data_IF_249681441580
#
_entry.id   IF_249681441580
#
_cell.length_a   1.000
_cell.length_b   1.000
_cell.length_c   1.000
_cell.angle_alpha   90.00
_cell.angle_beta   90.00
_cell.angle_gamma   90.00
#
_symmetry.space_group_name_H-M   'P 1'
#
loop_
_entity.id
_entity.type
_entity.pdbx_description
1 polymer ?
#
# COMPACT_ATOMS: atom_id res chain seq x y z
N UNK A 1 -16.40 -14.26 11.27
CA UNK A 1 -15.76 -12.92 12.39
C UNK A 1 -15.31 -11.99 11.37
N UNK A 2 -15.11 -10.71 11.60
CA UNK A 2 -15.22 -9.89 10.47
C UNK A 2 -13.53 -9.98 10.30
N UNK A 3 -13.44 -8.98 8.96
CA UNK A 3 -11.55 -9.44 8.63
C UNK A 3 -11.25 -7.82 9.83
N UNK A 4 -9.82 -8.02 10.51
CA UNK A 4 -9.15 -6.67 11.01
C UNK A 4 -7.81 -6.70 10.40
N UNK A 5 -7.76 -5.88 9.34
CA UNK A 5 -6.89 -5.32 9.09
C UNK A 5 -6.42 -3.66 9.08
N UNK A 6 -5.00 -3.46 8.69
CA UNK A 6 -4.67 -2.40 8.58
C UNK A 6 -4.12 -2.42 7.33
N UNK A 7 -4.34 -1.47 6.62
CA UNK A 7 -3.83 -1.25 5.34
C UNK A 7 -2.87 0.43 5.27
N UNK A 8 -1.49 0.00 4.97
CA UNK A 8 -0.54 1.25 4.99
C UNK A 8 0.03 1.33 3.68
N UNK A 9 -0.02 2.75 3.77
CA UNK A 9 0.67 3.19 2.06
C UNK A 9 1.62 4.13 2.39
N UNK A 10 3.02 4.00 1.65
CA UNK A 10 4.08 4.89 1.84
C UNK A 10 4.42 5.52 0.45
N UNK A 11 4.32 6.94 0.32
CA UNK A 11 4.38 7.29 -0.74
C UNK A 11 5.62 8.28 -0.81
N UNK A 12 6.56 7.70 -1.80
CA UNK A 12 8.33 8.22 -1.43
C UNK A 12 8.23 8.52 -3.11
N UNK A 13 9.44 9.36 -3.20
CA UNK A 13 9.52 9.86 -4.57
C UNK A 13 9.71 9.12 -5.49
N UNK A 14 9.94 8.06 -5.68
CA UNK A 14 10.41 7.08 -6.41
C UNK A 14 9.40 5.92 -6.40
N UNK A 15 8.94 5.61 -5.16
CA UNK A 15 7.72 4.14 -5.15
C UNK A 15 7.32 4.58 -4.15
N UNK A 16 5.89 4.35 -4.21
CA UNK A 16 4.88 4.07 -3.49
C UNK A 16 4.54 2.73 -3.21
N UNK A 17 4.27 2.09 -2.06
CA UNK A 17 4.35 1.11 -1.33
C UNK A 17 3.33 0.65 -0.23
N UNK A 18 2.73 -0.37 -0.69
CA UNK A 18 1.37 -0.56 0.01
C UNK A 18 1.79 -2.28 0.87
N UNK A 19 1.26 -1.91 2.08
CA UNK A 19 1.53 -3.42 2.85
C UNK A 19 -0.36 -3.72 3.48
N UNK A 20 0.08 -4.87 3.73
CA UNK A 20 -1.65 -5.24 4.33
C UNK A 20 -1.06 -6.07 5.83
N UNK A 21 -1.78 -5.62 6.99
CA UNK A 21 -1.68 -6.58 8.23
C UNK A 21 -2.75 -6.88 8.12
N UNK A 22 -2.58 -7.71 8.88
CA UNK A 22 -3.80 -8.66 9.06
C UNK A 22 -4.08 -9.18 10.73
N UNK A 23 -4.84 -8.89 10.97
CA UNK A 23 -5.31 -9.54 12.99
C UNK A 23 -4.97 -11.28 12.64
N UNK A 24 -3.84 -11.89 12.93
CA UNK A 24 -3.90 -13.37 13.25
C UNK A 24 -3.99 -13.69 14.45
N UNK A 25 -4.13 -15.47 14.99
CA UNK A 25 -4.40 -15.34 16.53
C UNK A 25 -3.27 -15.20 17.53
N UNK A 26 -2.07 -14.80 16.72
CA UNK A 26 -0.81 -14.48 17.91
C UNK A 26 -0.60 -12.39 17.26
N UNK A 27 -1.64 -12.19 16.85
CA UNK A 27 -1.17 -10.35 16.62
C UNK A 27 -1.40 -10.14 15.30
N UNK A 28 -0.99 -8.85 15.08
CA UNK A 28 -0.82 -8.30 13.91
C UNK A 28 0.52 -8.84 13.18
N UNK A 29 -0.16 -9.18 11.86
CA UNK A 29 1.28 -9.80 10.89
C UNK A 29 0.94 -8.84 9.61
N UNK A 30 2.22 -8.40 9.00
CA UNK A 30 2.42 -8.69 7.87
C UNK A 30 1.99 -9.69 6.85
N UNK A 31 0.98 -9.45 6.02
CA UNK A 31 0.38 -10.61 5.02
C UNK A 31 0.49 -10.56 3.60
N UNK A 32 0.73 -9.01 3.29
CA UNK A 32 0.97 -8.46 1.58
C UNK A 32 1.72 -7.44 1.59
N UNK A 33 2.46 -7.53 0.57
CA UNK A 33 3.14 -6.12 0.45
C UNK A 33 2.97 -5.94 -1.41
N UNK A 34 2.81 -4.81 -1.72
CA UNK A 34 2.86 -4.53 -3.29
C UNK A 34 3.63 -3.38 -3.16
N UNK A 35 3.93 -3.03 -4.21
CA UNK A 35 4.77 -1.58 -4.59
C UNK A 35 4.56 -1.19 -6.14
N UNK A 36 4.81 -0.18 -6.42
CA UNK A 36 4.76 0.51 -7.73
C UNK A 36 5.77 1.83 -7.84
N UNK A 37 5.99 2.26 -8.98
CA UNK A 37 6.20 3.69 -9.69
C UNK A 37 5.14 4.63 -8.76
N UNK A 38 6.16 5.93 -7.89
CA UNK A 38 5.02 7.03 -7.63
C UNK A 38 4.74 8.05 -8.35
N UNK A 39 3.59 8.41 -8.61
CA UNK A 39 3.00 9.21 -9.76
C UNK A 39 3.05 10.65 -9.13
N UNK A 40 4.28 10.76 -8.60
CA UNK A 40 4.28 12.68 -8.70
C UNK A 40 4.65 13.11 -9.75
N UNK A 41 5.45 12.51 -10.93
CA UNK A 41 5.48 13.24 -11.96
C UNK A 41 4.67 13.48 -13.38
N UNK A 42 5.04 14.28 -13.84
CA UNK A 42 3.75 14.29 -15.08
C UNK A 42 4.24 13.63 -16.22
N UNK A 43 3.33 12.90 -16.57
CA UNK A 43 1.70 13.56 -16.85
C UNK A 43 0.71 12.87 -16.26
N UNK A 44 1.44 12.38 -14.61
CA UNK A 44 0.53 11.55 -13.76
C UNK A 44 0.16 12.91 -12.59
N UNK A 45 1.21 13.35 -11.71
CA UNK A 45 0.71 14.36 -10.57
C UNK A 45 -0.26 14.25 -9.79
N UNK A 46 -0.75 12.66 -9.56
CA UNK A 46 -1.26 12.30 -8.59
C UNK A 46 -1.06 10.88 -8.30
N UNK A 47 -0.18 10.71 -6.72
CA UNK A 47 -0.22 10.03 -5.67
C UNK A 47 -1.07 8.69 -5.80
N UNK A 48 -2.38 8.81 -5.91
CA UNK A 48 -3.33 8.09 -5.35
C UNK A 48 -3.11 6.77 -6.56
N UNK A 49 -3.29 7.71 -7.81
CA UNK A 49 -2.35 6.49 -8.93
C UNK A 49 -1.89 5.34 -8.24
N UNK A 50 -0.48 5.83 -8.47
CA UNK A 50 0.87 5.35 -7.48
C UNK A 50 0.53 3.96 -6.10
N UNK A 51 -0.88 4.28 -5.50
CA UNK A 51 -1.52 4.06 -4.18
C UNK A 51 -2.28 2.67 -4.73
N UNK A 52 -2.95 3.35 -5.53
CA UNK A 52 -4.02 1.88 -6.34
C UNK A 52 -2.83 0.72 -6.91
N UNK A 53 -1.99 1.43 -7.75
CA UNK A 53 -1.38 0.47 -8.47
C UNK A 53 -0.30 -0.75 -7.48
N UNK A 54 0.02 -0.04 -6.54
CA UNK A 54 0.89 -0.23 -5.23
C UNK A 54 -0.13 -1.60 -4.64
N UNK A 55 -1.50 -1.51 -4.96
CA UNK A 55 -2.32 -2.09 -4.50
C UNK A 55 -2.92 -3.14 -5.06
N UNK A 56 -3.32 -3.46 -6.20
CA UNK A 56 -3.64 -4.14 -7.42
C UNK A 56 -2.73 -5.26 -7.88
#
# INVERSE_FOLDING_TARGET
MPLEVVLITDCGSTTTKAILIEKKPEGYRQTFRGEAPTTVEAPFEDVTRGVLNAIG
#
